data_IF_496263609109
#
_entry.id   IF_496263609109
#
_cell.length_a   1.000
_cell.length_b   1.000
_cell.length_c   1.000
_cell.angle_alpha   90.00
_cell.angle_beta   90.00
_cell.angle_gamma   90.00
#
_symmetry.space_group_name_H-M   'P 1'
#
loop_
_entity.id
_entity.type
_entity.pdbx_description
1 polymer ?
#
# COMPACT_ATOMS: atom_id res chain seq x y z
N UNK A 1 -19.64 12.98 17.68
CA UNK A 1 -19.44 13.09 16.10
C UNK A 1 -18.09 12.92 16.46
N UNK A 2 -17.31 11.69 16.65
CA UNK A 2 -15.94 11.78 16.41
C UNK A 2 -15.33 11.32 14.86
N UNK A 3 -15.11 11.68 14.01
CA UNK A 3 -14.42 10.89 12.77
C UNK A 3 -13.11 10.39 13.21
N UNK A 4 -13.50 9.20 13.43
CA UNK A 4 -12.13 8.22 13.32
C UNK A 4 -11.88 8.31 12.07
N UNK A 5 -10.35 8.93 12.04
CA UNK A 5 -9.59 8.95 10.79
C UNK A 5 -9.63 7.59 9.91
N UNK A 6 -10.05 6.80 9.00
CA UNK A 6 -10.13 5.77 8.42
C UNK A 6 -8.57 5.22 8.12
N UNK A 7 -7.60 6.51 7.98
CA UNK A 7 -6.58 6.23 6.84
C UNK A 7 -5.18 5.93 7.57
N UNK A 8 -5.16 5.40 9.05
CA UNK A 8 -4.09 4.22 9.23
C UNK A 8 -4.35 2.66 9.40
N UNK A 9 -4.42 2.01 8.39
CA UNK A 9 -4.74 0.69 7.90
C UNK A 9 -3.21 -0.24 8.35
N UNK A 10 -2.31 0.20 9.45
CA UNK A 10 -1.23 -0.41 9.90
C UNK A 10 -1.28 -0.74 11.48
N UNK A 11 -2.45 -0.16 12.03
CA UNK A 11 -2.58 -0.72 13.43
C UNK A 11 -3.51 -1.82 13.55
N UNK A 12 -2.48 -2.31 14.53
CA UNK A 12 -3.05 -4.13 15.02
C UNK A 12 -4.80 -3.75 15.59
N UNK A 13 -5.46 -4.36 15.59
CA UNK A 13 -7.00 -4.69 16.26
C UNK A 13 -6.70 -4.67 17.70
N UNK A 14 -5.83 -4.91 18.32
CA UNK A 14 -5.17 -4.78 19.33
C UNK A 14 -5.08 -2.91 20.08
N UNK A 15 -4.15 -2.19 19.36
CA UNK A 15 -4.19 -1.15 19.05
C UNK A 15 -5.34 -0.41 19.11
N UNK A 16 -6.08 -0.35 18.30
CA UNK A 16 -7.74 -0.14 17.76
C UNK A 16 -8.28 -0.18 19.49
N UNK A 17 -8.35 -1.62 20.22
CA UNK A 17 -9.15 -1.52 21.67
C UNK A 17 -8.59 -0.64 22.43
N UNK A 18 -7.06 -0.50 22.63
CA UNK A 18 -6.40 0.02 23.27
C UNK A 18 -6.52 1.57 23.61
N UNK A 19 -6.49 2.43 21.91
CA UNK A 19 -6.84 3.66 21.98
C UNK A 19 -8.48 4.02 22.54
N UNK A 20 -9.49 3.30 22.29
CA UNK A 20 -10.67 3.28 22.38
C UNK A 20 -10.89 2.99 23.98
N UNK A 21 -10.32 2.44 24.70
CA UNK A 21 -10.24 2.20 26.28
C UNK A 21 -9.49 2.96 26.95
N UNK A 22 -8.32 3.72 26.54
CA UNK A 22 -7.31 3.96 26.93
C UNK A 22 -7.89 5.48 27.07
N UNK A 23 -8.32 6.07 25.85
CA UNK A 23 -8.64 7.92 25.33
C UNK A 23 -7.40 8.30 24.89
N UNK A 24 -7.36 10.14 25.70
CA UNK A 24 -6.29 10.70 25.59
C UNK A 24 -5.14 10.10 26.37
N UNK A 25 -4.80 9.50 27.89
CA UNK A 25 -4.35 9.06 27.95
C UNK A 25 -3.24 7.65 26.85
N UNK A 26 -3.91 7.46 26.89
CA UNK A 26 -3.11 6.34 25.74
C UNK A 26 -2.50 6.95 24.57
N UNK A 27 -2.55 8.03 23.94
CA UNK A 27 -2.57 8.57 23.00
C UNK A 27 -1.11 9.09 23.21
N UNK A 28 -0.90 9.48 24.17
CA UNK A 28 0.44 10.44 24.91
C UNK A 28 1.63 9.47 25.21
N UNK A 29 1.14 7.97 25.93
CA UNK A 29 1.79 7.19 25.92
C UNK A 29 2.65 6.74 24.87
N UNK A 30 1.55 6.29 23.75
CA UNK A 30 1.90 6.07 22.41
C UNK A 30 3.11 6.94 21.73
N UNK A 31 2.74 8.51 22.13
CA UNK A 31 3.70 9.19 21.79
C UNK A 31 5.09 9.14 22.23
N UNK A 32 5.17 8.68 23.53
CA UNK A 32 6.53 8.77 24.00
C UNK A 32 7.20 7.59 23.69
N UNK A 33 6.36 6.45 23.62
CA UNK A 33 6.89 4.82 23.15
C UNK A 33 6.97 5.41 21.90
N UNK A 34 7.00 5.90 20.92
CA UNK A 34 7.41 5.97 19.35
C UNK A 34 8.61 7.17 19.37
N UNK A 35 8.32 7.86 20.64
CA UNK A 35 9.35 9.33 20.50
C UNK A 35 10.87 8.13 21.27
N UNK A 36 10.60 7.64 22.26
CA UNK A 36 11.91 7.13 22.26
C UNK A 36 12.53 5.78 21.81
N UNK A 37 11.49 5.34 20.58
CA UNK A 37 11.81 4.41 19.88
C UNK A 37 12.45 4.75 18.59
N UNK A 38 12.63 7.04 18.20
CA UNK A 38 13.14 7.43 17.75
C UNK A 38 14.69 7.87 18.28
N UNK A 39 14.75 7.91 19.20
CA UNK A 39 16.01 8.60 20.15
C UNK A 39 16.82 7.61 20.16
N UNK A 40 16.28 6.20 20.44
CA UNK A 40 17.30 4.67 20.37
C UNK A 40 17.72 4.15 18.93
N UNK A 41 16.72 4.71 17.98
CA UNK A 41 17.55 4.33 16.45
C UNK A 41 18.39 6.20 16.10
N UNK A 42 18.82 6.79 16.76
CA UNK A 42 20.25 7.73 16.47
C UNK A 42 18.97 9.02 16.17
N UNK A 43 17.96 9.13 15.80
CA UNK A 43 16.73 10.36 15.88
C UNK A 43 16.53 11.01 16.82
N UNK A 44 17.50 11.75 17.80
CA UNK A 44 17.47 12.10 18.72
C UNK A 44 16.25 13.69 18.18
N UNK A 45 16.00 14.25 17.50
CA UNK A 45 15.91 15.53 17.07
C UNK A 45 14.33 15.38 17.17
N UNK A 46 13.82 14.12 16.21
CA UNK A 46 12.39 13.65 15.58
C UNK A 46 12.11 12.59 17.40
N UNK A 47 12.52 12.20 17.96
CA UNK A 47 12.58 11.43 18.72
C UNK A 47 11.59 12.57 20.09
N UNK A 48 12.38 13.85 20.56
CA UNK A 48 12.16 14.94 21.39
C UNK A 48 11.14 15.63 20.85
N UNK A 49 10.92 15.81 19.64
CA UNK A 49 9.59 16.33 18.96
C UNK A 49 8.38 15.84 18.59
N UNK A 50 8.40 14.44 19.06
CA UNK A 50 7.15 13.50 18.97
C UNK A 50 6.63 13.26 20.50
N UNK A 51 7.46 13.55 21.33
CA UNK A 51 7.51 13.28 22.90
C UNK A 51 6.50 15.27 23.24
N UNK A 52 7.05 16.40 23.20
CA UNK A 52 6.63 17.15 22.78
C UNK A 52 5.71 17.97 22.52
N UNK A 53 4.15 18.65 23.41
CA UNK A 53 3.38 19.47 22.86
C UNK A 53 3.29 20.36 21.74
N UNK A 54 2.38 20.03 21.00
CA UNK A 54 2.25 20.18 19.58
C UNK A 54 2.74 21.42 19.66
N UNK A 55 2.39 23.08 20.54
CA UNK A 55 3.16 24.23 19.59
C UNK A 55 4.43 24.11 20.34
N UNK A 56 5.51 23.49 20.66
CA UNK A 56 6.35 23.48 21.28
C UNK A 56 7.09 22.44 19.75
N UNK A 57 6.62 21.58 19.48
CA UNK A 57 6.85 20.72 18.24
C UNK A 57 7.10 21.32 17.20
N UNK A 58 6.12 22.51 16.95
CA UNK A 58 6.08 22.98 15.66
C UNK A 58 7.52 23.76 15.62
N UNK A 59 8.06 24.42 16.71
CA UNK A 59 8.76 25.34 17.04
C UNK A 59 9.91 24.12 16.85
N UNK A 60 10.41 23.53 17.58
CA UNK A 60 11.47 22.60 17.01
C UNK A 60 11.58 21.94 15.69
N UNK A 61 10.57 21.93 15.47
CA UNK A 61 10.13 21.28 13.55
C UNK A 61 10.77 22.40 12.57
N UNK A 62 10.20 24.06 13.41
CA UNK A 62 11.07 25.04 12.58
C UNK A 62 12.42 25.22 12.24
N UNK A 63 12.99 25.13 13.71
CA UNK A 63 14.38 25.19 13.61
C UNK A 63 15.03 24.01 12.95
N UNK A 64 14.92 22.79 12.78
CA UNK A 64 15.09 21.56 12.44
C UNK A 64 14.68 22.07 10.65
N UNK A 65 13.85 22.18 10.49
CA UNK A 65 13.76 22.57 9.01
C UNK A 65 14.62 23.62 8.48
N UNK A 66 14.92 25.24 9.06
CA UNK A 66 15.60 25.86 9.13
C UNK A 66 17.53 25.25 8.68
N UNK A 67 17.98 24.51 9.54
CA UNK A 67 19.25 24.19 9.70
C UNK A 67 19.31 22.59 8.62
N UNK A 68 18.14 21.60 8.35
CA UNK A 68 18.74 20.20 7.55
C UNK A 68 17.94 20.60 6.52
N UNK A 69 16.62 21.32 6.57
CA UNK A 69 15.53 21.22 5.43
C UNK A 69 14.92 20.38 5.59
N UNK A 70 13.90 19.84 5.08
CA UNK A 70 12.92 19.24 5.49
C UNK A 70 12.76 17.41 4.25
N UNK A 71 13.04 16.53 5.62
CA UNK A 71 14.07 15.50 5.04
C UNK A 71 12.93 13.85 5.29
N UNK A 72 13.20 13.18 4.74
CA UNK A 72 12.22 11.63 5.29
C UNK A 72 12.74 11.32 6.26
N UNK A 73 12.12 10.21 6.63
CA UNK A 73 12.47 9.29 7.93
C UNK A 73 13.78 8.57 7.63
N UNK A 74 14.38 8.23 6.71
CA UNK A 74 15.44 8.05 6.36
C UNK A 74 16.33 8.86 5.89
N UNK A 75 16.22 10.03 6.05
CA UNK A 75 17.25 11.17 5.89
C UNK A 75 17.24 11.45 4.31
N UNK A 76 16.51 11.62 3.24
CA UNK A 76 16.27 11.43 1.90
C UNK A 76 15.87 12.86 1.83
N UNK A 77 16.61 13.68 1.33
CA UNK A 77 15.86 15.47 1.04
C UNK A 77 14.79 15.41 0.56
N UNK A 78 13.60 16.22 0.99
CA UNK A 78 12.44 16.93 0.05
C UNK A 78 12.35 18.15 -0.13
N UNK A 79 13.09 18.40 0.68
CA UNK A 79 13.05 20.50 0.40
C UNK A 79 14.20 20.69 0.95
N UNK A 80 15.25 21.40 0.41
CA UNK A 80 16.22 22.15 1.38
C UNK A 80 16.24 23.60 1.42
N UNK A 81 15.67 24.04 0.18
CA UNK A 81 15.53 25.41 0.44
C UNK A 81 14.47 26.02 0.98
N UNK A 82 14.17 26.67 2.05
CA UNK A 82 12.93 26.89 3.25
C UNK A 82 13.22 28.41 3.55
N UNK A 83 12.20 29.03 2.95
CA UNK A 83 12.17 30.27 3.25
C UNK A 83 11.56 30.82 4.90
N UNK A 84 12.51 32.06 4.99
CA UNK A 84 11.81 31.97 6.74
C UNK A 84 10.43 32.57 6.71
N UNK A 85 9.76 32.61 5.75
CA UNK A 85 8.64 32.70 5.90
C UNK A 85 7.95 31.74 5.92
N UNK A 86 8.35 30.65 5.65
CA UNK A 86 7.91 29.15 5.44
C UNK A 86 8.23 28.59 7.13
N UNK A 87 9.13 29.12 7.42
CA UNK A 87 9.77 28.98 9.03
C UNK A 87 9.01 29.74 9.77
N UNK A 88 8.81 30.85 9.97
CA UNK A 88 7.41 31.01 10.89
C UNK A 88 6.11 30.89 10.40
N UNK A 89 5.74 30.39 9.07
CA UNK A 89 4.46 29.46 9.39
C UNK A 89 4.40 28.25 9.78
N UNK A 90 5.49 27.01 9.50
CA UNK A 90 5.84 26.07 10.72
C UNK A 90 5.60 26.11 12.31
N UNK A 91 6.04 26.86 12.65
CA UNK A 91 6.64 27.36 13.81
C UNK A 91 4.88 27.78 14.64
N UNK A 92 4.26 28.21 12.93
CA UNK A 92 2.47 28.52 14.02
C UNK A 92 1.43 27.57 13.40
N UNK A 93 1.82 26.18 12.81
CA UNK A 93 1.80 25.22 13.02
C UNK A 93 0.91 24.81 11.36
N UNK A 94 1.44 25.88 10.35
CA UNK A 94 1.43 25.42 9.12
C UNK A 94 2.53 25.08 8.30
N UNK A 95 2.46 23.49 7.90
CA UNK A 95 3.11 23.43 7.39
C UNK A 95 3.83 24.03 5.97
N UNK A 96 4.97 24.26 5.11
CA UNK A 96 5.37 24.81 3.62
C UNK A 96 4.30 24.47 2.61
N UNK A 97 3.77 25.21 1.97
CA UNK A 97 2.72 24.54 0.66
C UNK A 97 3.51 23.78 -0.46
N UNK A 98 4.81 24.09 -0.37
CA UNK A 98 5.08 23.05 -1.37
C UNK A 98 5.88 21.93 -0.59
N UNK A 99 5.91 21.51 0.26
CA UNK A 99 6.04 20.51 1.49
C UNK A 99 4.59 19.61 1.41
N UNK A 100 3.76 20.22 1.56
CA UNK A 100 2.34 19.87 1.45
C UNK A 100 1.91 19.30 -0.07
N UNK A 101 2.37 20.23 -1.35
CA UNK A 101 2.13 19.76 -2.79
C UNK A 101 3.16 18.60 -3.20
N UNK A 102 3.43 18.73 -2.81
CA UNK A 102 4.50 17.45 -2.61
C UNK A 102 4.20 15.82 -2.20
N UNK A 103 3.78 16.43 -1.25
CA UNK A 103 3.21 15.32 -0.15
C UNK A 103 1.77 14.57 -0.81
N UNK A 104 1.28 15.13 -1.64
CA UNK A 104 0.03 15.43 -2.16
C UNK A 104 0.28 14.60 -3.93
N UNK A 105 0.89 14.78 -4.41
CA UNK A 105 1.19 14.51 -5.56
C UNK A 105 2.36 12.89 -5.62
N UNK A 106 2.77 13.06 -4.42
CA UNK A 106 3.26 11.76 -4.22
C UNK A 106 2.60 10.65 -3.48
N UNK A 107 1.17 11.28 -2.76
CA UNK A 107 -0.14 10.30 -2.12
C UNK A 107 -0.94 9.54 -3.55
N UNK A 108 -1.18 10.71 -4.93
CA UNK A 108 -2.01 10.64 -6.02
C UNK A 108 -1.40 9.76 -6.58
N UNK A 109 0.31 9.78 -6.83
CA UNK A 109 1.10 8.22 -7.46
C UNK A 109 0.87 7.46 -6.67
N UNK A 110 0.96 7.38 -5.49
CA UNK A 110 0.80 5.97 -4.69
C UNK A 110 -1.16 5.39 -4.86
N UNK A 111 -1.54 6.06 -4.99
CA UNK A 111 -3.07 6.12 -5.09
C UNK A 111 -3.54 5.30 -6.07
N UNK A 112 -2.87 6.13 -7.41
CA UNK A 112 -3.39 5.46 -8.72
C UNK A 112 -2.55 4.18 -9.11
N UNK A 113 -1.36 4.06 -8.48
CA UNK A 113 -0.52 2.58 -8.68
C UNK A 113 -1.24 1.07 -7.72
N UNK A 114 -1.78 1.46 -6.53
CA UNK A 114 -2.47 0.67 -6.06
C UNK A 114 -3.93 0.73 -6.65
N UNK A 115 -4.41 1.02 -6.95
CA UNK A 115 -5.64 1.09 -7.66
C UNK A 115 -5.22 0.39 -9.18
N UNK A 116 -4.70 0.16 -10.24
CA UNK A 116 -4.11 -0.13 -10.68
C UNK A 116 -3.54 -1.57 -11.06
N UNK A 117 -2.96 -1.76 -9.32
CA UNK A 117 -2.63 -3.05 -9.12
C UNK A 117 -3.72 -3.76 -8.92
N UNK A 118 -4.88 -3.26 -8.13
CA UNK A 118 -6.31 -3.63 -7.91
C UNK A 118 -6.54 -3.76 -9.09
N UNK A 119 -6.98 -3.32 -9.64
CA UNK A 119 -7.96 -3.73 -11.23
C UNK A 119 -7.18 -4.40 -11.83
N UNK A 120 -5.99 -4.90 -11.98
CA UNK A 120 -5.20 -5.74 -12.57
C UNK A 120 -5.22 -6.83 -12.15
N UNK A 121 -5.76 -7.23 -10.71
CA UNK A 121 -5.83 -8.40 -9.90
C UNK A 121 -6.56 -8.99 -10.17
N UNK A 122 -7.82 -7.71 -10.22
CA UNK A 122 -9.45 -8.54 -10.24
C UNK A 122 -9.74 -8.77 -11.71
N UNK A 123 -8.99 -8.25 -12.77
CA UNK A 123 -8.85 -8.98 -13.98
C UNK A 123 -8.43 -10.07 -14.36
N UNK A 124 -7.02 -10.19 -14.11
CA UNK A 124 -6.79 -11.63 -13.81
C UNK A 124 -7.42 -12.47 -13.28
N UNK A 125 -8.22 -12.31 -12.02
CA UNK A 125 -8.53 -13.26 -11.12
C UNK A 125 -9.96 -13.68 -11.58
N UNK A 126 -10.76 -12.37 -12.42
CA UNK A 126 -11.70 -12.70 -13.69
C UNK A 126 -11.77 -13.75 -14.67
N UNK A 127 -10.53 -13.86 -15.16
CA UNK A 127 -10.21 -14.42 -16.25
C UNK A 127 -9.66 -15.84 -15.84
N UNK A 128 -9.61 -16.04 -14.99
CA UNK A 128 -9.07 -17.61 -14.26
C UNK A 128 -10.19 -18.20 -13.94
N UNK A 129 -11.71 -17.43 -13.17
CA UNK A 129 -12.77 -17.51 -12.82
C UNK A 129 -13.76 -18.12 -14.25
N UNK A 130 -13.35 -17.50 -15.54
CA UNK A 130 -14.00 -17.49 -16.23
C UNK A 130 -13.39 -18.90 -17.58
N UNK A 131 -12.45 -19.04 -17.34
CA UNK A 131 -11.61 -20.73 -17.65
C UNK A 131 -11.70 -21.57 -16.33
N UNK A 132 -12.11 -21.33 -15.77
CA UNK A 132 -12.70 -22.22 -14.73
C UNK A 132 -14.17 -23.16 -14.88
N UNK A 133 -15.01 -22.14 -15.51
CA UNK A 133 -16.21 -22.18 -15.53
C UNK A 133 -16.23 -23.19 -16.89
N UNK A 134 -15.30 -22.50 -17.61
CA UNK A 134 -15.97 -23.03 -19.69
C UNK A 134 -16.09 -21.80 -20.11
N UNK A 135 -16.64 -20.39 -20.14
CA UNK A 135 -17.70 -19.48 -19.98
C UNK A 135 -16.41 -18.78 -21.83
N UNK A 136 -16.65 -19.26 -22.61
CA UNK A 136 -15.86 -18.40 -23.46
C UNK A 136 -16.16 -17.03 -24.44
N UNK A 137 -17.50 -17.11 -23.75
CA UNK A 137 -18.06 -15.48 -24.06
C UNK A 137 -17.64 -14.29 -22.89
N UNK A 138 -18.04 -14.79 -21.45
CA UNK A 138 -16.91 -14.00 -20.74
C UNK A 138 -15.78 -14.13 -20.54
N UNK A 139 -14.76 -15.01 -21.21
CA UNK A 139 -13.47 -14.72 -21.25
C UNK A 139 -12.80 -13.53 -22.26
N UNK A 140 -13.98 -13.74 -23.52
CA UNK A 140 -13.40 -12.81 -24.57
C UNK A 140 -14.43 -11.25 -24.26
N UNK A 141 -14.92 -11.42 -23.77
CA UNK A 141 -15.10 -10.23 -22.69
C UNK A 141 -14.13 -9.36 -21.70
N UNK A 142 -13.76 -10.17 -20.83
CA UNK A 142 -12.33 -9.93 -20.30
C UNK A 142 -11.37 -9.48 -20.98
N UNK A 143 -10.88 -10.42 -21.82
CA UNK A 143 -9.66 -9.80 -23.21
C UNK A 143 -10.04 -8.39 -23.20
N UNK A 144 -11.32 -7.90 -23.61
CA UNK A 144 -11.38 -6.71 -24.12
C UNK A 144 -11.27 -5.91 -23.01
N UNK A 145 -11.82 -6.03 -21.59
CA UNK A 145 -11.26 -5.11 -20.55
C UNK A 145 -9.83 -5.14 -20.38
N UNK A 146 -9.02 -6.43 -19.90
CA UNK A 146 -7.97 -6.03 -20.36
C UNK A 146 -6.96 -5.56 -21.56
N UNK A 147 -7.59 -5.03 -23.15
CA UNK A 147 -7.01 -4.33 -23.69
C UNK A 147 -7.22 -2.87 -23.15
N UNK A 148 -8.46 -2.57 -23.18
CA UNK A 148 -8.92 -1.11 -22.25
C UNK A 148 -7.76 -0.73 -21.28
N UNK A 149 -7.77 -1.84 -20.21
CA UNK A 149 -6.87 -1.74 -18.88
C UNK A 149 -5.33 -1.74 -19.64
N UNK A 150 -4.78 -1.79 -20.58
CA UNK A 150 -3.43 -1.75 -21.02
C UNK A 150 -3.20 -0.20 -21.31
N UNK A 151 -4.22 -0.41 -22.09
CA UNK A 151 -4.35 1.51 -23.30
C UNK A 151 -4.16 2.34 -22.27
N UNK A 152 -4.87 2.57 -21.21
CA UNK A 152 -5.18 3.36 -19.92
C UNK A 152 -3.47 2.99 -19.22
N UNK A 153 -3.04 2.31 -18.95
CA UNK A 153 -1.93 2.09 -18.35
C UNK A 153 -0.68 2.23 -19.04
N UNK A 154 -0.63 1.77 -20.14
CA UNK A 154 0.47 1.90 -20.63
C UNK A 154 1.48 2.72 -20.68
N UNK A 155 1.11 3.82 -20.57
CA UNK A 155 1.82 5.90 -21.09
C UNK A 155 2.38 5.90 -19.60
N UNK A 156 1.61 5.38 -18.46
CA UNK A 156 2.18 6.14 -17.03
C UNK A 156 2.89 4.61 -16.21
N UNK A 157 2.58 3.59 -16.37
CA UNK A 157 2.93 2.17 -15.66
C UNK A 157 3.10 1.03 -16.72
N UNK A 158 4.16 1.05 -17.70
CA UNK A 158 4.50 0.17 -18.37
C UNK A 158 4.94 -1.15 -18.28
N UNK A 159 5.25 -1.36 -17.08
CA UNK A 159 5.26 -2.63 -16.06
C UNK A 159 4.09 -3.11 -15.13
N UNK A 160 3.04 -2.46 -15.39
CA UNK A 160 1.82 -2.87 -14.93
C UNK A 160 0.76 -3.56 -15.86
N UNK A 161 1.19 -3.71 -17.50
CA UNK A 161 0.79 -3.98 -18.34
C UNK A 161 0.27 -5.25 -18.16
N UNK A 162 -0.47 -6.13 -18.52
CA UNK A 162 -0.75 -7.55 -18.40
C UNK A 162 -0.78 -7.86 -19.98
N UNK A 163 0.40 -9.22 -19.76
CA UNK A 163 1.19 -9.45 -21.25
C UNK A 163 0.42 -11.13 -20.54
N UNK A 164 0.20 -11.90 -21.91
CA UNK A 164 -0.54 -13.04 -22.19
C UNK A 164 0.71 -14.08 -21.24
N UNK A 165 1.87 -14.21 -21.10
CA UNK A 165 2.65 -14.56 -20.06
C UNK A 165 2.35 -14.14 -18.12
N UNK A 166 1.69 -12.89 -18.37
CA UNK A 166 1.32 -12.57 -17.06
C UNK A 166 -0.18 -13.58 -16.70
N UNK A 167 -0.46 -13.37 -17.76
CA UNK A 167 -2.10 -14.29 -17.91
C UNK A 167 -1.72 -15.84 -17.51
N UNK A 168 -1.20 -16.29 -18.08
CA UNK A 168 -0.22 -17.74 -18.05
C UNK A 168 -0.34 -18.19 -16.83
N UNK A 169 1.24 -16.87 -16.22
CA UNK A 169 1.23 -17.40 -14.39
C UNK A 169 0.43 -17.15 -14.15
N UNK A 170 -0.19 -16.13 -13.70
CA UNK A 170 -1.57 -15.70 -13.14
C UNK A 170 -2.55 -17.02 -13.09
N UNK A 171 -3.19 -17.36 -14.09
CA UNK A 171 -3.73 -19.19 -14.22
C UNK A 171 -3.12 -19.83 -13.48
N UNK A 172 -1.72 -20.14 -13.03
CA UNK A 172 -1.30 -21.05 -13.20
C UNK A 172 -1.17 -20.99 -11.39
N UNK A 173 -1.09 -19.54 -10.64
CA UNK A 173 -0.99 -19.65 -9.50
C UNK A 173 -2.47 -19.50 -8.72
N UNK A 174 -3.16 -19.24 -9.64
CA UNK A 174 -4.52 -19.54 -8.82
C UNK A 174 -5.08 -21.09 -8.73
N UNK A 175 -4.46 -21.88 -9.92
CA UNK A 175 -4.93 -23.49 -9.65
C UNK A 175 -4.12 -23.61 -9.04
N UNK A 176 -2.75 -23.52 -8.32
CA UNK A 176 -2.03 -24.09 -7.28
C UNK A 176 -2.59 -23.57 -6.30
N UNK A 177 -3.31 -22.52 -6.13
CA UNK A 177 -3.89 -22.20 -4.90
C UNK A 177 -4.69 -23.04 -4.51
N UNK A 178 -5.93 -23.44 -5.47
CA UNK A 178 -7.10 -24.02 -5.18
C UNK A 178 -6.74 -25.31 -5.12
N UNK A 179 -5.34 -25.95 -5.36
CA UNK A 179 -5.08 -27.37 -5.17
C UNK A 179 -4.85 -27.09 -3.49
N UNK A 180 -4.02 -26.27 -3.17
CA UNK A 180 -3.45 -26.23 -1.91
C UNK A 180 -4.48 -26.03 -0.69
N UNK A 181 -5.37 -24.66 -1.09
CA UNK A 181 -6.85 -25.16 -0.35
C UNK A 181 -7.91 -25.30 -1.45
N UNK A 182 -8.99 -25.99 -0.36
CA UNK A 182 -10.14 -25.46 -1.12
C UNK A 182 -10.90 -25.86 0.05
N UNK A 183 -11.77 -24.69 -0.04
CA UNK A 183 -13.04 -23.89 0.10
C UNK A 183 -12.04 -23.37 1.97
N UNK A 184 -11.17 -22.96 1.89
CA UNK A 184 -10.24 -22.53 3.32
C UNK A 184 -9.34 -23.41 3.71
N UNK A 185 -10.00 -25.15 3.41
CA UNK A 185 -8.71 -26.12 4.13
C UNK A 185 -7.83 -26.25 3.16
N UNK A 186 -6.78 -26.85 4.07
CA UNK A 186 -5.60 -26.73 3.64
C UNK A 186 -5.86 -28.49 3.09
N UNK A 187 -5.58 -28.84 1.70
CA UNK A 187 -5.33 -29.80 1.13
C UNK A 187 -3.79 -30.48 1.70
N UNK A 188 -3.70 -31.84 2.39
CA UNK A 188 -2.83 -32.59 2.66
C UNK A 188 -1.64 -32.52 1.55
N UNK A 189 0.10 -32.18 2.23
CA UNK A 189 0.52 -32.06 0.99
C UNK A 189 0.98 -33.33 -0.13
N UNK A 190 0.35 -34.53 0.48
CA UNK A 190 0.41 -36.26 0.29
C UNK A 190 -0.35 -35.91 -1.20
N UNK A 191 -1.51 -35.16 -1.31
CA UNK A 191 -2.35 -35.31 -2.21
C UNK A 191 -1.92 -33.77 -3.32
N UNK A 192 -1.45 -33.67 -3.30
CA UNK A 192 -1.59 -31.88 -3.56
C UNK A 192 -0.11 -32.70 -5.31
N UNK A 193 0.31 -33.53 -5.42
CA UNK A 193 1.01 -34.04 -6.91
C UNK A 193 0.03 -34.59 -7.54
N UNK A 194 -1.12 -35.36 -7.08
CA UNK A 194 -1.96 -35.60 -8.03
C UNK A 194 -3.00 -34.78 -8.25
N UNK A 195 -3.23 -33.98 -7.35
CA UNK A 195 -4.00 -32.76 -8.23
C UNK A 195 -3.27 -31.84 -9.02
N UNK A 196 -1.82 -31.86 -9.02
CA UNK A 196 -1.46 -30.64 -9.69
C UNK A 196 -1.37 -31.31 -10.94
N UNK A 197 -0.87 -32.65 -10.95
CA UNK A 197 -1.23 -33.02 -12.37
C UNK A 197 -2.42 -33.39 -12.98
N UNK A 198 -3.59 -33.64 -12.33
CA UNK A 198 -5.11 -33.47 -13.00
C UNK A 198 -5.24 -32.32 -13.63
N UNK A 199 -4.86 -31.07 -13.03
CA UNK A 199 -5.21 -29.42 -12.86
C UNK A 199 -4.17 -29.27 -14.38
N UNK A 200 -3.08 -29.99 -14.52
CA UNK A 200 -2.18 -29.26 -15.28
C UNK A 200 -2.57 -30.63 -16.71
N UNK A 201 -3.52 -31.37 -16.44
CA UNK A 201 -4.19 -32.10 -17.78
C UNK A 201 -5.60 -31.71 -18.01
N UNK A 202 -5.93 -30.63 -17.24
CA UNK A 202 -7.45 -29.93 -17.78
C UNK A 202 -6.63 -28.71 -18.33
N UNK A 203 -5.38 -28.03 -18.40
CA UNK A 203 -5.32 -27.09 -18.76
C UNK A 203 -4.66 -26.82 -20.42
N UNK A 204 -4.17 -28.38 -19.92
CA UNK A 204 -3.68 -28.57 -21.91
C UNK A 204 -4.99 -28.84 -22.55
N UNK A 205 -5.93 -29.17 -22.09
CA UNK A 205 -6.83 -29.49 -22.86
C UNK A 205 -7.55 -28.29 -23.25
N UNK A 206 -7.53 -27.03 -22.85
CA UNK A 206 -7.90 -25.69 -22.60
C UNK A 206 -7.35 -24.84 -23.51
N UNK A 207 -6.10 -25.22 -23.61
CA UNK A 207 -5.02 -24.68 -24.70
C UNK A 207 -4.80 -25.33 -26.02
N UNK A 208 -5.29 -26.03 -26.19
CA UNK A 208 -5.51 -26.81 -27.65
C UNK A 208 -7.03 -26.85 -28.53
N UNK A 209 -7.66 -26.04 -27.48
CA UNK A 209 -8.99 -25.60 -28.29
C UNK A 209 -8.60 -23.70 -28.70
#
# INVERSE_FOLDING_TARGET
>A
LLQTNRYSRNTSVEEDIFLYAGGPAWSVTNQFLRGGGEVLNGNMQRGIESMTPTAVRNGLKALRYGDEGIRTRRNDPILDDITNGQLMGQWLGFAPSEYTRRQEEAQGMKRIAIESAKERSQLLKKYYMAISYGDNAEQNEIIADIEKYNSKIQENFPRAVITPDSIKRSVKAHLRQTITMHNGVAINPMFRHDLLQYAEDRLSVINRN
#
